data_IF_162321734677
#
_entry.id   IF_162321734677
#
_cell.length_a   1.000
_cell.length_b   1.000
_cell.length_c   1.000
_cell.angle_alpha   90.00
_cell.angle_beta   90.00
_cell.angle_gamma   90.00
#
_symmetry.space_group_name_H-M   'P 1'
#
loop_
_entity.id
_entity.type
_entity.pdbx_description
1 polymer ?
#
# COMPACT_ATOMS: atom_id res chain seq x y z
N UNK A 1 -17.58 -5.73 14.64
CA UNK A 1 -17.22 -6.54 13.63
C UNK A 1 -15.92 -7.61 14.11
N UNK A 2 -14.73 -7.18 14.19
CA UNK A 2 -13.79 -8.36 15.26
C UNK A 2 -14.38 -9.13 16.06
N UNK A 3 -15.22 -9.17 17.20
CA UNK A 3 -16.00 -9.72 18.28
C UNK A 3 -17.38 -11.10 17.03
N UNK A 4 -17.52 -10.36 15.94
CA UNK A 4 -18.83 -10.79 14.94
C UNK A 4 -18.07 -11.63 13.86
N UNK A 5 -16.76 -12.25 13.90
CA UNK A 5 -15.89 -13.09 13.14
C UNK A 5 -15.93 -12.38 11.81
N UNK A 6 -15.94 -11.23 11.74
CA UNK A 6 -15.51 -10.86 10.01
C UNK A 6 -14.37 -10.30 10.31
N UNK A 7 -13.65 -10.47 8.96
CA UNK A 7 -11.89 -10.14 8.78
C UNK A 7 -12.33 -8.83 8.08
N UNK A 8 -11.48 -7.81 8.43
CA UNK A 8 -11.13 -6.64 8.24
C UNK A 8 -10.34 -6.06 7.44
N UNK A 9 -10.30 -5.91 6.02
CA UNK A 9 -9.37 -5.04 5.31
C UNK A 9 -8.79 -3.97 4.98
N UNK A 10 -8.06 -3.00 5.05
CA UNK A 10 -7.75 -1.79 4.98
C UNK A 10 -7.15 -1.69 3.33
N UNK A 11 -7.35 -0.68 3.17
CA UNK A 11 -7.26 -0.19 1.43
C UNK A 11 -6.91 1.24 1.66
N UNK A 12 -5.30 1.34 1.64
CA UNK A 12 -4.96 3.07 1.50
C UNK A 12 -4.46 3.26 0.38
N UNK A 13 -4.60 4.88 -0.12
CA UNK A 13 -3.91 5.57 -1.10
C UNK A 13 -2.55 6.16 -0.64
N UNK A 14 -1.84 5.83 -1.70
CA UNK A 14 -0.28 6.37 -1.30
C UNK A 14 -0.23 8.10 -1.93
N UNK A 15 0.19 8.82 -1.37
CA UNK A 15 -0.11 10.56 -1.62
C UNK A 15 1.01 10.83 -1.20
N UNK A 16 1.76 11.74 -1.68
CA UNK A 16 3.17 12.52 -1.27
C UNK A 16 2.81 13.40 -0.17
N UNK A 17 3.36 13.75 0.66
CA UNK A 17 3.39 14.42 1.82
C UNK A 17 2.76 14.20 2.75
N UNK A 18 1.81 13.00 2.51
CA UNK A 18 1.03 12.35 3.63
C UNK A 18 1.49 10.79 4.31
N UNK A 19 1.91 9.86 3.44
CA UNK A 19 2.41 8.48 3.66
C UNK A 19 3.19 8.04 3.04
N UNK A 20 3.95 8.70 2.10
CA UNK A 20 5.35 8.19 1.37
C UNK A 20 6.21 8.27 1.90
N UNK A 21 6.36 7.30 2.98
CA UNK A 21 7.48 7.43 4.15
C UNK A 21 6.86 6.01 4.63
N UNK A 22 8.35 4.91 4.57
CA UNK A 22 8.38 3.50 4.93
C UNK A 22 7.96 3.39 6.55
N UNK A 23 8.45 4.76 7.62
CA UNK A 23 8.03 4.48 8.72
C UNK A 23 6.80 5.12 9.24
N UNK A 24 6.12 5.37 8.01
CA UNK A 24 4.96 6.13 8.45
C UNK A 24 3.63 4.93 7.97
N UNK A 25 4.19 4.60 7.03
CA UNK A 25 3.17 2.82 6.96
C UNK A 25 3.98 1.94 7.37
N UNK A 26 4.77 1.61 7.80
CA UNK A 26 5.46 0.78 9.06
C UNK A 26 4.52 0.94 10.32
N UNK A 27 4.24 2.15 11.08
CA UNK A 27 3.83 2.41 11.97
C UNK A 27 1.98 2.45 11.73
N UNK A 28 1.34 2.47 10.54
CA UNK A 28 0.26 2.16 10.20
C UNK A 28 -0.02 1.06 10.43
N UNK A 29 0.52 -0.20 9.58
CA UNK A 29 0.64 -1.56 9.72
C UNK A 29 0.51 -2.18 10.60
N UNK A 30 0.89 -1.66 11.73
CA UNK A 30 1.43 -2.33 13.19
C UNK A 30 -0.20 -2.07 13.95
N UNK A 31 -0.45 -0.72 13.57
CA UNK A 31 -1.66 -0.29 14.01
C UNK A 31 -3.06 -0.51 13.93
N UNK A 32 -2.50 -1.05 12.52
CA UNK A 32 -4.49 -1.99 11.93
C UNK A 32 -4.18 -3.17 12.43
N UNK A 33 -3.37 -3.67 12.77
CA UNK A 33 -2.90 -5.64 12.94
C UNK A 33 -3.13 -5.36 14.36
N UNK A 34 -3.35 -4.61 15.40
CA UNK A 34 -3.35 -4.43 16.75
C UNK A 34 -4.49 -4.21 16.68
N UNK A 35 -5.76 -3.37 15.66
CA UNK A 35 -6.89 -3.35 15.97
C UNK A 35 -7.81 -4.20 14.85
N UNK A 36 -6.81 -4.95 14.92
CA UNK A 36 -7.25 -6.46 13.88
C UNK A 36 -7.74 -6.34 12.92
N UNK A 37 -7.46 -5.58 11.91
CA UNK A 37 -7.20 -5.10 10.32
C UNK A 37 -6.24 -5.63 9.81
N UNK A 38 -6.46 -5.65 8.58
CA UNK A 38 -5.13 -6.41 7.90
C UNK A 38 -4.97 -5.24 7.06
N UNK A 39 -3.37 -4.91 6.52
CA UNK A 39 -3.13 -4.06 5.55
C UNK A 39 -3.31 -4.94 4.25
N UNK A 40 -3.95 -4.52 3.20
CA UNK A 40 -4.44 -5.78 2.07
C UNK A 40 -3.63 -4.26 0.87
N UNK A 41 -3.99 -3.10 0.20
CA UNK A 41 -3.79 -2.67 -0.59
C UNK A 41 -3.12 -1.17 -0.29
N UNK A 42 -2.27 -1.09 -1.09
CA UNK A 42 -1.66 0.52 -1.24
C UNK A 42 -1.87 0.70 -2.44
N UNK A 43 -2.69 1.64 -2.98
CA UNK A 43 -2.94 2.39 -3.91
C UNK A 43 -1.81 3.18 -4.66
N UNK A 44 -1.49 3.01 -5.77
CA UNK A 44 -1.02 4.33 -6.60
C UNK A 44 -2.17 5.40 -7.07
N UNK A 45 -1.91 6.69 -6.30
CA UNK A 45 -3.07 7.35 -6.87
C UNK A 45 -3.23 7.62 -8.83
N UNK A 46 -4.33 7.78 -8.90
CA UNK A 46 -4.55 7.99 -10.33
C UNK A 46 -4.45 8.96 -10.78
N UNK A 47 -3.78 9.32 -12.26
CA UNK A 47 -3.46 10.67 -12.40
C UNK A 47 -5.16 11.45 -12.61
N UNK A 48 -5.67 11.85 -11.75
CA UNK A 48 -6.81 12.75 -11.74
C UNK A 48 -6.67 14.50 -11.54
N UNK A 49 -7.59 15.37 -12.44
CA UNK A 49 -7.51 16.63 -12.68
C UNK A 49 -7.38 17.23 -11.01
N UNK A 50 -6.48 18.27 -10.67
CA UNK A 50 -6.94 18.27 -9.14
C UNK A 50 -5.87 17.59 -8.50
N UNK A 51 -5.82 16.47 -8.11
CA UNK A 51 -5.22 15.21 -7.61
C UNK A 51 -3.40 15.30 -7.81
N UNK A 52 -2.53 15.91 -8.59
CA UNK A 52 -1.30 15.79 -9.47
C UNK A 52 -0.34 16.01 -8.39
N UNK A 53 -0.59 16.74 -7.32
CA UNK A 53 0.50 16.94 -6.58
C UNK A 53 0.55 16.10 -5.10
N UNK A 54 -0.35 15.39 -5.20
CA UNK A 54 -0.28 14.19 -4.50
C UNK A 54 0.59 13.05 -4.91
N UNK A 55 0.92 13.16 -6.67
CA UNK A 55 1.18 11.65 -6.80
C UNK A 55 2.95 11.69 -6.62
N UNK A 56 2.84 10.24 -6.80
CA UNK A 56 4.00 9.44 -6.41
C UNK A 56 4.44 8.44 -7.65
N UNK A 57 5.96 8.62 -8.02
CA UNK A 57 5.77 7.81 -9.29
C UNK A 57 5.99 6.09 -9.00
N UNK A 58 5.74 5.26 -9.96
CA UNK A 58 5.78 3.94 -9.63
C UNK A 58 7.14 3.59 -8.99
N UNK A 59 8.22 3.70 -9.32
CA UNK A 59 9.07 3.59 -8.99
C UNK A 59 10.07 4.26 -7.72
N UNK A 60 9.20 5.34 -6.92
CA UNK A 60 9.37 6.16 -5.96
C UNK A 60 8.66 4.61 -5.57
N UNK A 61 7.64 5.06 -5.73
CA UNK A 61 6.44 3.20 -4.66
C UNK A 61 7.07 2.15 -4.63
N UNK A 62 7.77 1.78 -5.60
CA UNK A 62 8.39 0.34 -5.17
C UNK A 62 9.67 0.78 -4.34
N UNK A 63 9.87 1.35 -4.57
CA UNK A 63 11.50 1.77 -3.29
C UNK A 63 10.76 2.12 -2.11
N UNK A 64 9.93 2.42 -1.91
CA UNK A 64 9.16 2.93 -0.52
C UNK A 64 8.48 1.32 -0.03
N UNK A 65 7.76 0.33 -0.70
CA UNK A 65 7.39 -0.56 -0.57
C UNK A 65 8.38 -1.85 -0.19
N UNK A 66 9.77 -1.72 -1.28
CA UNK A 66 10.77 -2.26 -0.49
C UNK A 66 11.30 -1.96 1.14
N UNK A 67 11.67 -0.62 1.44
CA UNK A 67 11.98 -0.15 2.85
C UNK A 67 11.51 -0.53 3.53
N UNK A 68 9.72 -0.58 3.16
CA UNK A 68 8.94 -0.99 3.66
C UNK A 68 9.02 -3.05 4.53
N UNK A 69 9.36 -3.27 3.53
CA UNK A 69 9.15 -5.19 3.64
C UNK A 69 10.98 -5.04 4.60
N UNK A 70 11.96 -3.94 4.85
CA UNK A 70 12.82 -4.38 6.10
C UNK A 70 12.39 -4.23 7.23
N UNK A 71 10.78 -3.52 7.38
CA UNK A 71 10.35 -2.68 8.54
C UNK A 71 9.07 -3.48 9.84
N UNK A 72 8.74 -4.38 8.91
CA UNK A 72 7.45 -5.30 9.31
C UNK A 72 7.26 -6.43 8.60
N UNK A 73 6.67 -7.80 9.69
CA UNK A 73 6.38 -8.70 8.83
C UNK A 73 5.92 -8.71 7.43
N UNK A 74 6.06 -9.94 6.56
CA UNK A 74 5.46 -9.74 5.63
C UNK A 74 4.15 -9.53 5.27
N UNK A 75 3.19 -10.14 6.35
CA UNK A 75 2.31 -10.60 5.64
C UNK A 75 1.58 -8.59 6.58
N UNK A 76 2.34 -8.00 6.97
CA UNK A 76 1.53 -6.29 7.06
C UNK A 76 1.99 -5.42 6.18
N UNK A 77 2.55 -6.23 5.25
CA UNK A 77 3.09 -5.18 3.90
C UNK A 77 1.45 -5.54 3.06
N UNK A 78 1.12 -4.24 2.50
CA UNK A 78 0.20 -4.23 2.06
C UNK A 78 0.36 -4.38 0.33
N UNK A 79 -0.18 -4.94 -0.76
CA UNK A 79 0.13 -5.04 -2.02
C UNK A 79 0.06 -3.82 -2.58
N UNK A 80 1.30 -3.28 -3.45
CA UNK A 80 0.68 -2.67 -4.16
C UNK A 80 0.10 -2.46 -5.84
N UNK A 81 -0.50 -1.40 -5.69
CA UNK A 81 -1.40 -1.85 -6.70
C UNK A 81 -1.72 -0.33 -7.44
N UNK A 82 -2.44 -0.25 -9.26
CA UNK A 82 -2.57 0.47 -9.94
C UNK A 82 -3.76 -0.02 -10.36
N UNK A 83 -4.75 0.95 -10.49
CA UNK A 83 -6.03 0.78 -11.24
C UNK A 83 -5.98 1.48 -12.91
N UNK A 84 -6.13 0.46 -13.50
CA UNK A 84 -5.72 0.73 -14.94
C UNK A 84 -7.10 -0.12 -15.67
N UNK A 85 -7.73 1.17 -16.29
CA UNK A 85 -9.32 1.27 -17.13
C UNK A 85 -8.73 0.15 -18.49
N UNK A 86 -9.63 -0.95 -18.14
CA UNK A 86 -10.25 -2.21 -19.38
C UNK A 86 -9.45 -3.15 -18.81
N UNK A 87 -8.74 -3.10 -17.97
CA UNK A 87 -8.20 -4.72 -16.85
C UNK A 87 -9.18 -5.06 -16.15
N UNK A 88 -9.29 -6.78 -15.92
CA UNK A 88 -10.53 -7.46 -15.83
C UNK A 88 -10.29 -7.01 -13.94
N UNK A 89 -9.11 -6.76 -13.39
CA UNK A 89 -8.44 -6.77 -12.21
C UNK A 89 -7.29 -5.89 -11.97
N UNK A 90 -7.11 -5.39 -10.59
CA UNK A 90 -6.63 -4.43 -10.50
C UNK A 90 -4.83 -4.99 -10.58
N UNK A 91 -4.32 -3.73 -11.13
CA UNK A 91 -3.00 -4.23 -11.57
C UNK A 91 -1.91 -4.45 -10.53
N UNK A 92 -1.45 -5.41 -10.04
CA UNK A 92 -0.69 -5.43 -8.52
C UNK A 92 1.03 -5.06 -9.69
N UNK A 93 1.49 -3.98 -8.69
CA UNK A 93 3.08 -3.72 -9.21
C UNK A 93 3.99 -4.48 -9.05
N UNK A 94 5.08 -4.81 -9.51
CA UNK A 94 5.97 -5.78 -9.51
C UNK A 94 6.80 -5.06 -8.60
N UNK A 95 7.47 -5.25 -7.84
CA UNK A 95 8.65 -4.71 -6.77
C UNK A 95 9.95 -4.65 -6.87
N UNK A 96 10.09 -5.53 -8.18
CA UNK A 96 11.42 -6.23 -8.50
C UNK A 96 12.72 -6.32 -7.55
N UNK A 97 11.95 -7.34 -6.77
CA UNK A 97 12.68 -8.17 -5.80
C UNK A 97 14.06 -8.81 -6.22
N UNK A 98 15.21 -8.86 -6.10
CA UNK A 98 16.07 -9.63 -6.84
C UNK A 98 15.60 -11.06 -6.43
N UNK A 99 16.01 -11.79 -7.25
CA UNK A 99 15.80 -13.27 -6.87
C UNK A 99 17.66 -13.68 -7.42
N UNK A 100 18.64 -13.51 -6.19
CA UNK A 100 19.56 -14.60 -6.48
C UNK A 100 20.08 -16.02 -6.80
#
# INVERSE_FOLDING_TARGET
LKRAGVTLLNQSVLLRGINDNAQTLATLSNALFDAGILPYYLHVLDKVQGAAHFFVSDDEARQLVRALLSQVSGYLVPKLAREIGGEPSKTALDLQLRQE
#
